data_IF_638547147784
#
_entry.id   IF_638547147784
#
_cell.length_a   1.000
_cell.length_b   1.000
_cell.length_c   1.000
_cell.angle_alpha   90.00
_cell.angle_beta   90.00
_cell.angle_gamma   90.00
#
_symmetry.space_group_name_H-M   'P 1'
#
loop_
_entity.id
_entity.type
_entity.pdbx_description
1 polymer ?
#
# COMPACT_ATOMS: atom_id res chain seq x y z
N UNK A 1 -12.49 -15.07 3.23
CA UNK A 1 -12.49 -16.67 2.51
C UNK A 1 -11.00 -15.71 1.13
N UNK A 2 -10.81 -15.24 0.48
CA UNK A 2 -9.87 -14.94 -0.56
C UNK A 2 -8.82 -14.46 0.52
N UNK A 3 -8.32 -13.90 1.70
CA UNK A 3 -7.71 -13.90 2.44
C UNK A 3 -6.92 -15.02 3.21
N UNK A 4 -7.98 -15.82 3.36
CA UNK A 4 -7.69 -17.56 3.94
C UNK A 4 -7.19 -18.09 3.33
N UNK A 5 -8.06 -18.33 2.24
CA UNK A 5 -7.59 -18.75 1.01
C UNK A 5 -5.55 -18.52 0.23
N UNK A 6 -5.23 -17.55 0.19
CA UNK A 6 -4.02 -16.92 0.41
C UNK A 6 -3.22 -17.49 1.59
N UNK A 7 -3.43 -17.10 2.34
CA UNK A 7 -3.06 -17.51 3.87
C UNK A 7 -2.53 -18.95 4.09
N UNK A 8 -3.55 -20.06 3.40
CA UNK A 8 -3.21 -20.79 3.54
C UNK A 8 -1.69 -21.66 2.48
N UNK A 9 -1.80 -20.81 1.37
CA UNK A 9 -0.78 -21.45 0.63
C UNK A 9 0.78 -20.32 1.53
N UNK A 10 0.12 -19.48 1.72
CA UNK A 10 1.62 -17.99 1.84
C UNK A 10 0.82 -17.75 3.55
N UNK A 11 1.71 -18.69 4.51
CA UNK A 11 0.80 -18.23 5.85
C UNK A 11 1.77 -16.82 6.33
N UNK A 12 2.87 -16.36 5.93
CA UNK A 12 3.45 -14.92 6.33
C UNK A 12 3.39 -13.91 5.33
N UNK A 13 1.90 -13.89 4.24
CA UNK A 13 1.19 -12.80 3.63
C UNK A 13 0.99 -11.61 5.05
N UNK A 14 1.09 -10.06 4.11
CA UNK A 14 -0.16 -9.43 4.92
C UNK A 14 -0.64 -8.73 3.83
N UNK A 15 -1.65 -8.38 4.04
CA UNK A 15 -2.70 -7.37 3.25
C UNK A 15 -3.04 -6.04 4.17
N UNK A 16 -3.01 -5.05 2.49
CA UNK A 16 -3.91 -3.72 2.48
C UNK A 16 -4.92 -4.42 1.82
N UNK A 17 -6.10 -4.05 2.57
CA UNK A 17 -7.19 -3.93 2.35
C UNK A 17 -8.39 -2.49 2.74
N UNK A 18 -9.04 -3.02 1.54
CA UNK A 18 -10.08 -1.81 0.52
C UNK A 18 -11.66 -1.65 1.73
N UNK A 19 -11.58 -0.74 2.64
CA UNK A 19 -13.13 -1.17 3.50
C UNK A 19 -13.84 -0.48 2.61
N UNK A 20 -15.38 -1.29 2.66
CA UNK A 20 -16.43 -0.77 2.47
C UNK A 20 -17.57 -0.53 2.88
N UNK A 21 -18.46 0.27 2.53
CA UNK A 21 -19.79 0.66 3.83
C UNK A 21 -20.36 -0.86 4.27
N UNK A 22 -20.66 -1.69 3.03
CA UNK A 22 -20.88 -2.91 3.35
C UNK A 22 -20.01 -4.13 4.53
N UNK A 23 -19.33 -3.50 4.79
CA UNK A 23 -18.54 -4.24 5.60
C UNK A 23 -19.50 -4.59 7.00
N UNK A 24 -19.95 -5.52 7.18
CA UNK A 24 -20.54 -5.62 8.66
C UNK A 24 -18.97 -6.29 9.81
N UNK A 25 -19.63 -6.82 11.14
CA UNK A 25 -19.28 -6.88 12.32
C UNK A 25 -18.30 -8.30 12.28
N UNK A 26 -18.96 -8.89 11.58
CA UNK A 26 -18.54 -10.42 11.47
C UNK A 26 -17.64 -10.44 10.36
N UNK A 27 -17.87 -9.99 9.34
CA UNK A 27 -16.46 -9.77 8.63
C UNK A 27 -14.85 -9.35 9.12
N UNK A 28 -15.44 -8.61 9.60
CA UNK A 28 -14.49 -7.48 10.56
C UNK A 28 -13.39 -8.05 11.48
N UNK A 29 -14.13 -8.65 12.13
CA UNK A 29 -13.87 -9.67 13.20
C UNK A 29 -13.23 -10.57 12.92
N UNK A 30 -13.75 -11.34 11.23
CA UNK A 30 -12.66 -12.74 10.68
C UNK A 30 -11.64 -12.46 10.29
N UNK A 31 -11.91 -11.03 9.11
CA UNK A 31 -10.13 -10.63 8.75
C UNK A 31 -9.01 -10.06 10.13
N UNK A 32 -9.49 -9.20 11.30
CA UNK A 32 -8.58 -9.15 12.61
C UNK A 32 -8.36 -10.28 12.75
N UNK A 33 -9.07 -11.64 13.33
CA UNK A 33 -8.59 -12.98 13.70
C UNK A 33 -7.70 -13.20 12.84
N UNK A 34 -7.13 -13.19 11.45
CA UNK A 34 -6.33 -13.50 10.93
C UNK A 34 -5.10 -13.03 11.18
N UNK A 35 -5.15 -11.90 11.89
CA UNK A 35 -3.49 -11.00 12.47
C UNK A 35 -2.86 -10.54 10.83
N UNK A 36 -3.54 -11.02 9.77
CA UNK A 36 -2.96 -10.38 8.81
C UNK A 36 -2.73 -9.11 8.11
N UNK A 37 -3.58 -8.65 8.18
CA UNK A 37 -4.25 -7.00 8.19
C UNK A 37 -3.20 -6.11 8.61
N UNK A 38 -2.77 -5.42 7.34
CA UNK A 38 -1.19 -4.08 7.72
C UNK A 38 -1.81 -3.04 7.16
N UNK A 39 -2.68 -2.76 6.27
CA UNK A 39 -2.91 -1.41 5.93
C UNK A 39 -4.81 -1.22 5.85
N UNK A 40 -5.26 -0.27 5.81
CA UNK A 40 -6.43 -0.62 5.78
C UNK A 40 -6.58 0.76 4.48
N UNK A 41 -7.49 0.98 3.18
CA UNK A 41 -7.16 1.93 2.50
C UNK A 41 -8.87 2.28 2.66
N UNK A 42 -8.47 3.25 2.85
CA UNK A 42 -9.99 4.67 3.54
C UNK A 42 -10.78 5.34 1.90
N UNK A 43 -9.89 5.22 1.07
CA UNK A 43 -10.17 6.01 -0.60
C UNK A 43 -11.03 7.05 -0.07
N UNK A 44 -10.90 8.11 0.69
CA UNK A 44 -10.62 9.81 0.57
C UNK A 44 -10.79 10.37 -0.41
N UNK A 45 -9.45 10.55 -0.69
CA UNK A 45 -9.21 11.22 -2.24
C UNK A 45 -9.91 10.48 -3.59
N UNK A 46 -11.05 9.68 -3.34
CA UNK A 46 -11.68 8.79 -4.94
C UNK A 46 -12.87 9.14 -5.34
N UNK A 47 -13.63 10.73 -4.20
CA UNK A 47 -14.62 11.10 -4.13
C UNK A 47 -15.38 10.84 -6.11
N UNK A 48 -16.63 10.43 -6.46
CA UNK A 48 -16.62 10.83 -7.85
C UNK A 48 -15.92 9.45 -8.58
N UNK A 49 -15.32 8.54 -8.19
CA UNK A 49 -14.70 7.64 -9.26
C UNK A 49 -15.64 6.45 -8.39
N UNK A 50 -15.10 5.13 -9.78
CA UNK A 50 -15.80 4.25 -9.58
C UNK A 50 -15.36 3.26 -8.45
N UNK A 51 -14.01 4.11 -7.50
CA UNK A 51 -13.90 3.45 -6.37
C UNK A 51 -13.94 4.37 -5.00
N UNK A 52 -15.07 4.96 -5.24
CA UNK A 52 -15.36 5.59 -4.36
C UNK A 52 -15.96 4.72 -3.20
N UNK A 53 -15.32 5.22 -1.92
CA UNK A 53 -16.56 5.19 -0.69
C UNK A 53 -16.74 6.33 0.35
N UNK A 54 -18.16 6.38 0.85
CA UNK A 54 -19.26 7.11 1.32
C UNK A 54 -17.95 7.04 2.92
N UNK A 55 -18.17 8.12 3.02
CA UNK A 55 -17.24 8.22 4.42
C UNK A 55 -18.56 8.46 5.37
N UNK A 56 -17.54 7.23 6.12
CA UNK A 56 -18.74 6.70 7.43
C UNK A 56 -17.74 6.57 8.59
N UNK A 57 -18.02 7.60 9.72
CA UNK A 57 -17.37 7.86 11.07
C UNK A 57 -17.49 6.66 11.96
N UNK A 58 -18.75 5.65 11.71
CA UNK A 58 -19.14 4.42 12.80
C UNK A 58 -18.42 3.29 11.81
N UNK A 59 -18.12 2.83 10.90
CA UNK A 59 -17.21 2.16 10.22
C UNK A 59 -15.85 3.08 10.14
N UNK A 60 -15.01 3.84 10.36
CA UNK A 60 -13.74 4.53 10.79
C UNK A 60 -13.39 4.17 12.31
N UNK A 61 -14.83 4.44 12.86
CA UNK A 61 -14.46 3.90 14.70
C UNK A 61 -14.28 2.45 14.98
N UNK A 62 -14.75 1.52 13.88
CA UNK A 62 -14.24 0.31 14.06
C UNK A 62 -13.57 -0.12 13.80
N UNK A 63 -12.88 0.28 12.52
CA UNK A 63 -11.60 -0.02 11.87
C UNK A 63 -10.67 0.01 12.81
N UNK A 64 -10.68 1.68 13.09
CA UNK A 64 -9.69 1.85 14.04
C UNK A 64 -9.28 1.34 15.52
N UNK A 65 -10.20 0.99 16.32
CA UNK A 65 -10.53 -0.15 17.03
C UNK A 65 -9.83 -1.48 16.99
N UNK A 66 -10.80 -2.37 16.13
CA UNK A 66 -10.73 -3.36 15.96
C UNK A 66 -9.29 -3.83 14.68
N UNK A 67 -8.35 -2.78 14.48
CA UNK A 67 -6.96 -2.76 13.53
C UNK A 67 -5.93 -2.33 14.19
N UNK A 68 -5.85 -1.91 15.87
CA UNK A 68 -4.75 -0.99 15.85
C UNK A 68 -3.66 -0.63 15.85
N UNK A 69 -3.02 -1.53 15.21
CA UNK A 69 -1.67 -1.95 14.77
C UNK A 69 -1.69 -1.56 12.88
N UNK A 70 -2.81 -1.50 12.62
CA UNK A 70 -2.75 -1.51 10.93
C UNK A 70 -2.39 0.16 10.50
N UNK A 71 -2.17 0.37 9.16
CA UNK A 71 -2.23 1.46 9.00
C UNK A 71 -2.99 2.02 8.18
N UNK A 72 -3.75 3.42 8.33
CA UNK A 72 -5.13 3.68 8.06
C UNK A 72 -4.34 4.69 6.99
N UNK A 73 -4.27 4.46 5.65
CA UNK A 73 -4.11 4.92 4.39
C UNK A 73 -4.96 5.94 3.10
N UNK A 74 -5.17 7.03 3.45
CA UNK A 74 -6.10 7.89 2.94
C UNK A 74 -7.62 8.17 3.06
N UNK A 75 -7.58 8.74 4.42
CA UNK A 75 -8.73 8.64 5.61
C UNK A 75 -9.28 10.12 5.05
N UNK A 76 -10.33 10.17 4.98
CA UNK A 76 -11.16 11.67 4.52
C UNK A 76 -11.39 11.70 5.61
N UNK A 77 -10.80 13.40 5.42
CA UNK A 77 -10.38 14.07 6.72
C UNK A 77 -11.65 15.17 7.21
N UNK A 78 -12.85 15.12 7.45
CA UNK A 78 -13.86 16.03 7.30
C UNK A 78 -13.74 16.27 9.07
N UNK A 79 -14.75 17.02 9.65
CA UNK A 79 -15.16 17.41 11.13
C UNK A 79 -16.04 16.31 12.39
N UNK A 80 -16.50 15.02 11.00
CA UNK A 80 -16.83 14.30 11.68
C UNK A 80 -15.62 13.09 12.44
N UNK A 81 -14.53 12.84 11.15
CA UNK A 81 -14.14 11.63 11.13
C UNK A 81 -12.50 12.23 11.63
N UNK A 82 -12.26 13.60 11.92
CA UNK A 82 -10.72 14.12 12.16
C UNK A 82 -10.98 13.91 13.95
N UNK A 83 -11.92 13.65 14.65
CA UNK A 83 -11.74 13.61 16.24
C UNK A 83 -11.36 12.21 16.27
N UNK A 84 -11.76 11.12 15.71
CA UNK A 84 -11.76 10.14 15.50
C UNK A 84 -10.22 9.32 15.29
N UNK A 85 -9.77 10.62 14.13
CA UNK A 85 -8.54 10.29 13.44
C UNK A 85 -6.91 10.90 14.71
N UNK A 86 -7.66 11.86 14.78
CA UNK A 86 -6.69 12.76 15.62
C UNK A 86 -5.69 11.84 16.99
N UNK A 87 -6.77 10.78 17.46
CA UNK A 87 -5.47 10.27 18.40
C UNK A 87 -4.90 9.34 17.88
N UNK A 88 -4.75 8.86 16.90
CA UNK A 88 -4.12 7.03 15.90
C UNK A 88 -3.26 8.10 14.93
N UNK A 89 -3.38 9.61 14.71
CA UNK A 89 -2.48 10.47 13.60
C UNK A 89 -1.16 9.65 13.16
N UNK A 90 -0.62 9.32 13.97
CA UNK A 90 0.77 8.31 13.43
C UNK A 90 0.61 7.10 12.80
N UNK A 91 -0.79 6.56 12.87
CA UNK A 91 -1.03 5.47 11.93
C UNK A 91 -1.40 5.85 10.57
N UNK A 92 -1.69 7.25 10.19
CA UNK A 92 -2.22 7.33 8.98
C UNK A 92 -1.21 7.67 7.60
N UNK A 93 -1.51 7.12 7.02
CA UNK A 93 -0.45 7.26 5.60
C UNK A 93 -0.82 7.95 4.37
N UNK A 94 -0.57 8.60 3.32
CA UNK A 94 -1.03 9.01 2.30
C UNK A 94 -0.80 8.36 1.25
N UNK A 95 -1.77 7.87 -0.18
CA UNK A 95 -1.15 7.37 -0.98
C UNK A 95 -1.63 8.78 -2.19
N UNK A 96 -3.09 8.45 -2.57
CA UNK A 96 -3.55 9.30 -3.18
C UNK A 96 -2.87 10.43 -4.13
N UNK A 97 -3.13 11.71 -2.56
CA UNK A 97 -2.33 12.99 -2.62
C UNK A 97 -1.15 13.00 -3.06
N UNK A 98 -0.31 12.05 -3.10
CA UNK A 98 1.23 11.99 -3.20
C UNK A 98 2.23 12.03 -4.62
N UNK A 99 2.28 13.68 -5.22
CA UNK A 99 2.49 13.45 -6.12
C UNK A 99 4.38 14.06 -6.03
N UNK A 100 4.38 14.88 -5.37
CA UNK A 100 5.89 15.94 -4.85
C UNK A 100 6.11 16.04 -3.55
N UNK A 101 7.51 16.77 -3.10
CA UNK A 101 7.15 16.82 -1.52
C UNK A 101 6.41 17.88 -1.13
N UNK A 102 6.00 18.63 -2.07
CA UNK A 102 5.38 19.93 -1.50
C UNK A 102 3.54 18.92 -1.37
N UNK A 103 3.31 18.48 -1.56
CA UNK A 103 1.96 17.69 -1.46
C UNK A 103 2.11 16.85 0.14
N UNK A 104 3.78 16.31 0.05
CA UNK A 104 3.93 15.81 1.84
C UNK A 104 3.74 16.51 3.06
N UNK A 105 4.28 18.01 2.07
CA UNK A 105 4.73 19.22 3.05
C UNK A 105 2.78 19.46 3.53
N UNK A 106 1.97 19.65 2.68
CA UNK A 106 -0.02 19.83 2.56
C UNK A 106 -0.32 19.15 3.39
N UNK A 107 0.42 17.24 3.79
CA UNK A 107 -0.59 16.71 4.78
C UNK A 107 -0.88 17.40 5.37
N UNK A 108 -2.39 16.66 6.18
CA UNK A 108 -2.73 16.83 7.44
C UNK A 108 -1.90 16.37 8.53
N UNK A 109 -1.62 16.91 9.39
CA UNK A 109 -0.42 15.90 10.71
C UNK A 109 1.29 16.12 10.19
N UNK A 110 1.40 17.25 9.18
CA UNK A 110 2.56 16.67 8.82
C UNK A 110 3.58 17.11 9.66
N UNK A 111 5.11 16.49 9.29
CA UNK A 111 5.41 15.88 8.54
C UNK A 111 4.38 14.52 9.12
N UNK A 112 4.00 13.34 7.85
CA UNK A 112 3.46 12.14 8.42
C UNK A 112 4.73 11.17 8.32
N UNK A 113 4.37 10.24 9.19
CA UNK A 113 5.31 9.07 9.87
C UNK A 113 5.77 8.60 8.72
N UNK A 114 4.54 8.07 7.44
CA UNK A 114 4.80 7.51 6.30
C UNK A 114 4.02 7.90 5.41
N UNK A 115 4.15 7.43 3.66
CA UNK A 115 3.83 8.18 2.38
C UNK A 115 4.08 7.53 1.41
N UNK A 116 3.26 6.61 0.63
CA UNK A 116 3.01 5.69 -0.31
C UNK A 116 3.94 6.50 -1.41
N UNK A 117 5.05 6.09 -1.79
CA UNK A 117 5.74 6.88 -3.35
C UNK A 117 5.55 5.38 -4.37
N UNK A 118 4.70 6.72 -5.18
CA UNK A 118 4.57 5.72 -6.64
C UNK A 118 5.02 6.50 -7.67
N UNK A 119 6.51 5.94 -8.11
CA UNK A 119 7.43 6.31 -9.14
C UNK A 119 6.86 6.99 -10.19
N UNK A 120 5.73 6.90 -10.84
CA UNK A 120 5.23 7.20 -11.38
C UNK A 120 4.67 8.59 -11.74
N UNK A 121 4.00 8.73 -10.48
CA UNK A 121 3.70 10.17 -9.82
C UNK A 121 4.60 11.43 -10.01
N UNK A 122 6.21 10.99 -9.70
CA UNK A 122 6.93 11.91 -9.34
C UNK A 122 7.44 12.75 -10.85
N UNK A 123 7.26 12.20 -12.04
CA UNK A 123 7.82 12.52 -13.18
C UNK A 123 9.53 12.09 -13.65
N UNK A 124 10.14 13.17 -13.34
CA UNK A 124 11.46 12.47 -13.73
C UNK A 124 11.78 11.67 -12.81
N UNK A 125 13.25 11.07 -12.47
CA UNK A 125 13.67 10.09 -11.72
C UNK A 125 14.26 10.73 -10.67
N UNK A 126 15.09 12.24 -11.25
CA UNK A 126 15.61 13.43 -10.30
C UNK A 126 14.71 13.76 -9.05
N UNK A 127 13.49 13.84 -9.59
CA UNK A 127 12.12 14.04 -8.62
C UNK A 127 12.12 12.91 -8.02
N UNK A 128 11.45 11.82 -8.47
CA UNK A 128 11.78 10.98 -7.39
C UNK A 128 12.77 10.54 -6.69
N UNK A 129 14.23 10.58 -6.45
CA UNK A 129 14.96 10.37 -6.03
C UNK A 129 15.19 11.60 -4.68
N UNK A 130 15.03 12.93 -4.86
CA UNK A 130 14.74 14.22 -4.39
C UNK A 130 13.83 13.58 -3.15
N UNK A 131 12.61 13.21 -3.38
CA UNK A 131 11.58 12.73 -2.34
C UNK A 131 11.50 11.86 -1.81
N UNK A 132 12.56 10.52 -2.27
CA UNK A 132 13.28 9.89 -1.47
C UNK A 132 14.62 10.31 -0.14
N UNK A 133 15.22 11.22 -0.95
CA UNK A 133 16.17 12.08 -0.51
C UNK A 133 15.74 12.67 1.26
N UNK A 134 14.54 13.44 0.48
CA UNK A 134 13.51 14.20 1.89
C UNK A 134 13.19 13.52 2.71
N UNK A 135 12.61 12.31 2.60
CA UNK A 135 12.02 11.19 3.33
C UNK A 135 12.84 11.37 4.53
N UNK A 136 13.78 10.49 4.33
CA UNK A 136 15.16 10.62 4.72
C UNK A 136 15.45 10.67 5.88
N UNK A 137 16.17 12.29 5.28
CA UNK A 137 16.67 13.36 6.26
C UNK A 137 15.13 13.93 7.00
N UNK A 138 13.97 13.81 7.04
CA UNK A 138 13.09 14.09 8.20
C UNK A 138 12.35 12.90 8.66
N UNK A 139 13.17 11.71 8.36
CA UNK A 139 12.72 10.44 9.32
C UNK A 139 11.17 10.11 8.46
N UNK A 140 10.72 10.41 7.97
CA UNK A 140 9.52 9.74 7.16
C UNK A 140 9.75 8.94 6.18
N UNK A 141 8.96 7.03 6.59
CA UNK A 141 8.60 5.99 6.18
C UNK A 141 8.08 6.50 4.68
N UNK A 142 8.53 5.27 3.99
CA UNK A 142 8.36 5.11 2.34
C UNK A 142 7.91 4.10 2.05
N UNK A 143 6.38 3.53 1.82
CA UNK A 143 6.20 2.16 0.92
C UNK A 143 6.23 2.37 -0.55
N UNK A 144 6.34 1.73 -1.60
CA UNK A 144 6.08 1.71 -2.82
C UNK A 144 4.71 1.02 -3.18
N UNK A 145 4.54 1.55 -4.10
CA UNK A 145 2.77 1.56 -4.92
C UNK A 145 3.30 1.54 -6.49
N UNK A 146 2.23 0.93 -7.16
CA UNK A 146 2.02 0.83 -8.28
C UNK A 146 0.61 1.56 -9.12
N UNK A 147 0.62 1.71 -10.03
CA UNK A 147 -0.39 1.94 -11.09
C UNK A 147 -0.85 1.18 -12.00
N UNK A 148 -0.78 1.44 -13.04
CA UNK A 148 -0.99 0.30 -13.80
C UNK A 148 0.09 0.19 -14.94
N UNK A 149 0.88 0.24 -14.54
CA UNK A 149 2.41 0.31 -15.07
C UNK A 149 2.37 -1.18 -15.84
N UNK A 150 2.78 -1.41 -16.87
CA UNK A 150 2.86 -2.59 -17.93
C UNK A 150 4.72 -2.88 -17.97
N UNK A 151 4.65 -4.26 -18.28
CA UNK A 151 6.03 -4.82 -18.79
C UNK A 151 6.94 -4.34 -17.84
N UNK A 152 8.06 -3.97 -18.41
CA UNK A 152 9.47 -3.29 -17.42
C UNK A 152 9.08 -2.26 -16.58
N UNK A 153 8.05 -1.17 -16.76
CA UNK A 153 7.49 -0.33 -15.80
C UNK A 153 7.26 -1.14 -14.10
N UNK A 154 6.53 -1.99 -14.27
CA UNK A 154 6.55 -2.74 -12.80
C UNK A 154 7.52 -3.59 -12.84
N UNK A 155 8.67 -3.99 -12.89
CA UNK A 155 9.51 -4.55 -12.47
C UNK A 155 10.39 -3.48 -12.03
N UNK A 156 10.44 -1.74 -12.58
CA UNK A 156 11.04 -1.26 -12.04
C UNK A 156 10.58 -0.57 -10.73
N UNK A 157 9.51 -0.64 -10.90
CA UNK A 157 8.70 0.01 -8.93
C UNK A 157 9.07 -1.25 -7.97
N UNK A 158 9.03 -2.56 -8.81
CA UNK A 158 10.02 -3.40 -7.57
C UNK A 158 10.86 -3.36 -6.77
N UNK A 159 11.78 -2.99 -8.28
CA UNK A 159 13.16 -2.91 -7.67
C UNK A 159 13.59 -1.40 -6.64
N UNK A 160 12.50 -0.58 -7.15
CA UNK A 160 12.68 0.61 -6.03
C UNK A 160 12.51 0.51 -4.67
N UNK A 161 11.07 -0.28 -4.68
CA UNK A 161 10.87 -0.70 -3.27
C UNK A 161 11.49 -1.85 -2.61
N UNK A 162 12.55 -2.41 -3.51
CA UNK A 162 13.36 -3.36 -2.67
C UNK A 162 14.91 -2.85 -2.38
N UNK A 163 15.11 -1.65 -3.17
CA UNK A 163 15.89 -0.50 -2.16
C UNK A 163 15.63 0.71 -1.44
N UNK A 164 14.88 0.77 -1.39
CA UNK A 164 14.53 2.19 -0.60
C UNK A 164 13.35 1.82 0.31
N UNK A 165 12.48 0.83 0.24
CA UNK A 165 12.06 0.34 1.47
C UNK A 165 11.63 -1.06 1.57
N UNK A 166 12.56 -1.90 1.73
CA UNK A 166 12.12 -3.37 1.79
C UNK A 166 11.69 -3.76 2.31
N UNK A 167 11.64 -3.61 3.63
CA UNK A 167 11.02 -4.05 5.22
C UNK A 167 9.45 -3.34 5.32
N UNK A 168 8.46 -2.57 4.26
CA UNK A 168 7.82 -2.11 4.66
C UNK A 168 6.51 -2.76 3.93
N UNK A 169 5.27 -2.74 3.44
CA UNK A 169 3.93 -3.09 3.12
C UNK A 169 3.44 -2.68 2.22
N UNK A 170 4.38 -3.17 0.96
CA UNK A 170 4.61 -2.33 -0.13
C UNK A 170 3.59 -2.79 -1.16
N UNK A 171 2.58 -1.82 -2.11
CA UNK A 171 1.92 -2.34 -2.86
C UNK A 171 1.97 -2.24 -4.30
N UNK A 172 3.02 -3.23 -4.42
CA UNK A 172 3.70 -4.07 -5.92
C UNK A 172 3.84 -5.03 -6.22
N UNK A 173 2.69 -6.18 -5.68
CA UNK A 173 2.31 -7.16 -6.10
C UNK A 173 2.06 -7.56 -7.88
N UNK A 174 2.39 -8.68 -8.29
CA UNK A 174 1.92 -8.95 -9.68
C UNK A 174 0.29 -8.88 -9.20
N UNK A 175 -0.45 -8.70 -11.03
CA UNK A 175 -1.44 -8.79 -11.38
C UNK A 175 -1.90 -9.74 -11.22
N UNK A 176 -2.08 -11.37 -10.88
CA UNK A 176 -1.95 -12.06 -10.45
C UNK A 176 -2.07 -12.56 -8.99
N UNK A 177 -1.72 -12.00 -7.92
CA UNK A 177 -2.23 -12.13 -6.37
C UNK A 177 -3.89 -11.60 -6.48
N UNK A 178 -4.04 -10.57 -7.66
CA UNK A 178 -5.36 -10.33 -6.97
C UNK A 178 -6.60 -11.14 -7.87
N UNK A 179 -6.07 -12.04 -8.47
CA UNK A 179 -7.03 -12.84 -8.83
C UNK A 179 -7.12 -13.85 -8.10
N UNK A 180 -8.26 -14.23 -7.47
CA UNK A 180 -8.81 -15.31 -6.67
C UNK A 180 -8.57 -16.44 -7.14
N UNK A 181 -8.70 -16.89 -8.62
CA UNK A 181 -8.47 -18.66 -9.18
C UNK A 181 -7.22 -18.84 -9.51
N UNK A 182 -6.21 -18.06 -8.89
CA UNK A 182 -4.57 -17.80 -8.78
C UNK A 182 -4.35 -17.82 -7.35
N UNK A 183 -5.12 -17.79 -6.87
CA UNK A 183 -4.26 -17.62 -5.04
C UNK A 183 -4.07 -18.75 -4.59
N UNK A 184 -4.31 -19.88 -5.50
CA UNK A 184 -4.15 -21.24 -4.59
C UNK A 184 -3.39 -21.90 -6.13
N UNK A 185 -2.69 -21.33 -6.65
CA UNK A 185 -1.95 -21.76 -7.68
C UNK A 185 -0.39 -21.92 -7.20
N UNK A 186 0.15 -22.98 -7.42
CA UNK A 186 1.77 -23.33 -6.81
C UNK A 186 2.34 -22.82 -7.73
N UNK A 187 3.46 -21.45 -7.43
CA UNK A 187 4.50 -21.08 -8.33
C UNK A 187 3.91 -19.25 -8.46
N UNK A 188 3.49 -18.95 -7.98
CA UNK A 188 2.95 -17.67 -7.60
C UNK A 188 4.34 -16.97 -6.95
N UNK A 189 5.08 -16.38 -7.36
CA UNK A 189 6.24 -16.15 -6.56
C UNK A 189 6.11 -15.43 -5.23
N UNK A 190 6.76 -15.44 -4.07
CA UNK A 190 6.83 -14.55 -2.91
C UNK A 190 6.97 -13.30 -3.26
N UNK A 191 8.17 -13.19 -4.08
CA UNK A 191 8.77 -11.96 -4.22
C UNK A 191 9.35 -12.06 -5.77
N UNK A 192 8.85 -10.90 -6.52
CA UNK A 192 9.41 -10.32 -7.81
C UNK A 192 11.04 -10.63 -7.57
N UNK A 193 11.36 -9.99 -6.71
CA UNK A 193 12.81 -9.24 -6.71
C UNK A 193 13.60 -10.44 -6.13
N UNK A 194 13.65 -12.08 -5.89
CA UNK A 194 14.53 -12.66 -5.58
C UNK A 194 15.09 -12.50 -6.93
N UNK A 195 16.69 -11.88 -6.47
CA UNK A 195 17.76 -12.06 -7.35
C UNK A 195 18.44 -13.19 -7.37
N UNK A 196 17.86 -13.25 -9.17
CA UNK A 196 19.47 -13.43 -9.35
C UNK A 196 20.52 -12.79 -9.08
N UNK A 197 21.49 -13.53 -7.92
CA UNK A 197 22.96 -12.98 -7.69
C UNK A 197 23.27 -12.04 -9.38
N UNK A 198 23.38 -12.59 -10.48
CA UNK A 198 23.95 -12.15 -11.71
C UNK A 198 22.95 -11.44 -12.21
N UNK A 199 22.35 -10.90 -11.57
CA UNK A 199 21.39 -10.09 -12.76
C UNK A 199 22.01 -8.52 -12.56
N UNK A 200 23.10 -8.21 -13.86
CA UNK A 200 23.09 -6.72 -14.17
C UNK A 200 22.20 -5.84 -14.42
N UNK A 201 22.45 -4.95 -13.29
CA UNK A 201 21.09 -4.01 -14.28
C UNK A 201 19.52 -4.16 -14.08
N UNK A 202 18.40 -3.98 -14.40
CA UNK A 202 17.70 -3.75 -14.23
C UNK A 202 16.84 -5.24 -14.69
N UNK A 203 16.24 -6.30 -13.76
CA UNK A 203 15.94 -7.58 -14.12
C UNK A 203 15.05 -7.49 -15.53
N UNK A 204 15.16 -7.77 -16.53
CA UNK A 204 14.33 -8.14 -17.64
C UNK A 204 13.90 -9.29 -17.56
N UNK A 205 13.05 -9.85 -17.34
CA UNK A 205 12.50 -11.24 -17.60
C UNK A 205 12.47 -11.56 -18.98
N UNK A 206 13.12 -10.74 -20.01
CA UNK A 206 12.93 -11.36 -21.37
C UNK A 206 13.91 -12.59 -21.50
N UNK A 207 13.95 -13.60 -22.58
CA UNK A 207 14.52 -14.99 -22.61
C UNK A 207 15.81 -14.33 -22.80
N UNK A 208 16.70 -15.18 -21.62
CA UNK A 208 17.88 -15.47 -21.25
C UNK A 208 18.24 -16.40 -22.59
N UNK A 209 18.46 -15.57 -23.60
CA UNK A 209 18.81 -16.66 -24.81
C UNK A 209 20.11 -17.43 -24.16
N UNK A 210 20.12 -18.75 -24.01
CA UNK A 210 21.07 -19.72 -23.89
C UNK A 210 22.07 -19.49 -25.33
#
# INVERSE_FOLDING_TARGET
KPVEERLAVYPTLRFKLDPVNDWDDELIAALAATGAVDSLDLKGFYKGTPVDVITDPELYSKLIETFPDAWLEDPDVTDETRPLLDPVHERVTWDAPIHSIADIEAMPWSPPRTVNIKPSRFGPISRLFAAYDYCEERGIGAYGGGQTELGPGRGQIQYLASIFHPDTPNDTAPRGYNNPAEATAPGLPTSPLESAIDALGFRWTGPQTA
#
